data_IF_666929973628
#
_entry.id   IF_666929973628
#
_cell.length_a   1.000
_cell.length_b   1.000
_cell.length_c   1.000
_cell.angle_alpha   90.00
_cell.angle_beta   90.00
_cell.angle_gamma   90.00
#
_symmetry.space_group_name_H-M   'P 1'
#
loop_
_entity.id
_entity.type
_entity.pdbx_description
1 polymer ?
#
# COMPACT_ATOMS: atom_id res chain seq x y z
N UNK A 1 -12.04 -3.29 29.80
CA UNK A 1 -11.70 -4.37 28.96
C UNK A 1 -11.02 -2.75 27.88
N UNK A 2 -9.72 -2.41 27.24
CA UNK A 2 -9.78 -1.81 26.61
C UNK A 2 -10.50 -1.20 25.20
N UNK A 3 -11.14 -0.07 25.47
CA UNK A 3 -11.65 0.50 24.56
C UNK A 3 -10.67 1.12 23.26
N UNK A 4 -11.09 0.73 22.21
CA UNK A 4 -10.28 1.36 20.93
C UNK A 4 -10.90 2.57 20.09
N UNK A 5 -10.66 3.27 19.55
CA UNK A 5 -10.97 4.93 18.88
C UNK A 5 -9.89 5.08 18.13
N UNK A 6 -10.59 5.15 16.50
CA UNK A 6 -9.95 5.81 15.78
C UNK A 6 -10.02 7.27 15.63
N UNK A 7 -9.10 8.40 15.97
CA UNK A 7 -9.68 9.65 16.07
C UNK A 7 -8.45 10.36 14.82
N UNK A 8 -9.56 11.12 14.33
CA UNK A 8 -8.96 11.96 13.59
C UNK A 8 -7.81 13.06 13.45
N UNK A 9 -7.25 13.35 13.30
CA UNK A 9 -5.91 14.40 13.52
C UNK A 9 -6.38 16.41 13.10
N UNK A 10 -7.27 16.38 12.30
CA UNK A 10 -7.75 17.15 11.89
C UNK A 10 -9.31 17.80 13.21
N UNK A 11 -9.50 16.74 14.15
CA UNK A 11 -10.82 16.93 14.70
C UNK A 11 -12.08 17.05 13.90
N UNK A 12 -12.37 16.52 12.55
CA UNK A 12 -13.36 16.73 11.76
C UNK A 12 -14.31 16.10 12.23
N UNK A 13 -14.52 14.90 13.01
CA UNK A 13 -15.29 14.64 13.65
C UNK A 13 -15.26 14.08 14.87
N UNK A 14 -16.20 13.48 15.80
CA UNK A 14 -15.87 12.86 17.12
C UNK A 14 -15.20 11.67 16.65
N UNK A 15 -13.93 11.26 17.83
CA UNK A 15 -13.72 9.81 17.45
C UNK A 15 -14.43 8.62 17.37
N UNK A 16 -14.14 7.62 16.06
CA UNK A 16 -15.03 6.69 15.56
C UNK A 16 -14.85 5.34 16.77
N UNK A 17 -15.25 4.85 17.58
CA UNK A 17 -15.58 3.79 18.46
C UNK A 17 -15.58 2.32 17.39
N UNK A 18 -14.14 1.51 17.95
CA UNK A 18 -14.02 0.72 17.27
C UNK A 18 -13.69 -0.63 18.10
N UNK A 19 -15.33 -1.68 17.83
CA UNK A 19 -15.47 -2.92 18.96
C UNK A 19 -14.53 -3.98 19.01
N UNK A 20 -14.04 -4.45 20.02
CA UNK A 20 -13.28 -5.30 19.94
C UNK A 20 -13.26 -6.78 18.62
N UNK A 21 -12.74 -7.22 17.90
CA UNK A 21 -13.18 -8.37 16.75
C UNK A 21 -14.12 -8.14 16.15
N UNK A 22 -14.94 -6.68 16.14
CA UNK A 22 -15.92 -6.42 14.68
C UNK A 22 -15.27 -5.57 14.00
N UNK A 23 -15.69 -5.87 12.45
CA UNK A 23 -15.51 -5.33 11.34
C UNK A 23 -16.44 -4.20 11.34
N UNK A 24 -15.54 -2.85 10.63
CA UNK A 24 -16.57 -1.70 10.41
C UNK A 24 -15.49 -0.91 9.04
N UNK A 25 -17.03 -1.00 8.78
CA UNK A 25 -16.23 -0.21 6.70
C UNK A 25 -16.59 1.27 7.13
N UNK A 26 -15.68 2.09 7.22
CA UNK A 26 -15.43 3.57 6.99
C UNK A 26 -14.95 4.06 5.34
N UNK A 27 -15.31 4.97 4.84
CA UNK A 27 -14.50 6.00 4.10
C UNK A 27 -15.63 7.46 3.92
N UNK A 28 -16.01 8.03 2.42
CA UNK A 28 -16.60 9.18 2.55
C UNK A 28 -18.25 8.96 3.24
N UNK A 29 -18.50 9.93 4.02
CA UNK A 29 -19.70 9.72 4.39
C UNK A 29 -19.96 10.44 5.57
N UNK A 30 -20.74 10.71 6.21
CA UNK A 30 -21.45 11.02 7.55
C UNK A 30 -20.59 11.08 8.93
N UNK A 31 -19.79 9.59 8.57
CA UNK A 31 -19.41 9.37 10.44
C UNK A 31 -18.23 10.07 9.94
N UNK A 32 -17.10 9.90 8.81
CA UNK A 32 -15.73 10.58 8.89
C UNK A 32 -15.80 12.29 8.52
N UNK A 33 -17.05 12.13 8.00
CA UNK A 33 -16.99 14.07 7.17
C UNK A 33 -16.45 13.87 5.79
N UNK A 34 -15.68 13.18 5.53
CA UNK A 34 -14.96 13.16 4.13
C UNK A 34 -16.06 13.23 3.07
N UNK A 35 -15.85 14.23 2.32
CA UNK A 35 -16.49 14.57 0.98
C UNK A 35 -15.83 14.48 0.12
N UNK A 36 -14.51 14.17 -0.22
CA UNK A 36 -13.66 13.78 -1.43
C UNK A 36 -13.89 12.83 -2.60
N UNK A 37 -14.65 12.61 -3.39
CA UNK A 37 -14.76 11.86 -4.53
C UNK A 37 -13.93 10.50 -4.44
N UNK A 38 -12.52 10.99 -4.24
CA UNK A 38 -11.60 9.93 -4.49
C UNK A 38 -11.48 9.04 -3.39
N UNK A 39 -12.34 9.45 -2.13
CA UNK A 39 -12.15 8.36 -1.57
C UNK A 39 -13.48 6.82 -1.23
N UNK A 40 -13.74 6.31 -1.62
CA UNK A 40 -14.62 5.18 -1.31
C UNK A 40 -15.82 5.22 -0.60
N UNK A 41 -16.84 5.31 -0.98
CA UNK A 41 -18.03 5.19 0.84
C UNK A 41 -17.50 4.09 1.53
N UNK A 42 -16.67 2.98 0.58
CA UNK A 42 -16.12 1.66 1.84
C UNK A 42 -14.66 1.72 1.17
N UNK A 43 -14.12 2.69 1.73
CA UNK A 43 -12.49 2.79 1.91
C UNK A 43 -11.94 1.40 2.03
N UNK A 44 -11.94 1.42 3.63
CA UNK A 44 -11.64 0.44 4.51
C UNK A 44 -12.53 -0.10 5.25
N UNK A 45 -12.21 -1.45 5.76
CA UNK A 45 -12.40 -2.29 6.63
C UNK A 45 -11.60 -2.37 8.11
N UNK A 46 -12.25 -1.74 9.53
CA UNK A 46 -10.83 -1.77 10.06
C UNK A 46 -11.82 -2.81 11.33
N UNK A 47 -10.68 -3.60 12.17
CA UNK A 47 -11.14 -4.44 13.06
C UNK A 47 -10.37 -4.40 14.23
N UNK A 48 -10.55 -4.19 14.89
CA UNK A 48 -9.67 -3.75 16.62
C UNK A 48 -9.75 -4.89 17.33
N UNK A 49 -8.01 -5.27 17.79
CA UNK A 49 -7.71 -6.24 19.11
C UNK A 49 -7.21 -5.58 19.58
N UNK A 50 -8.17 -5.02 20.77
CA UNK A 50 -8.30 -4.84 21.75
C UNK A 50 -7.01 -5.17 23.14
N UNK A 51 -7.01 -6.97 22.73
CA UNK A 51 -6.17 -7.64 24.10
C UNK A 51 -4.63 -7.63 23.52
N UNK A 52 -4.44 -6.88 21.71
CA UNK A 52 -2.83 -7.00 21.49
C UNK A 52 -2.79 -5.62 21.44
N UNK A 53 -3.62 -4.69 21.04
CA UNK A 53 -3.13 -3.17 20.94
C UNK A 53 -2.91 -2.79 20.19
N UNK A 54 -3.51 -2.84 18.97
CA UNK A 54 -3.79 -3.04 17.47
C UNK A 54 -5.19 -2.68 16.66
N UNK A 55 -5.03 -2.14 15.53
CA UNK A 55 -5.87 -2.37 14.35
C UNK A 55 -5.91 -3.30 13.54
N UNK A 56 -6.71 -4.14 12.92
CA UNK A 56 -6.20 -4.67 11.06
C UNK A 56 -6.53 -3.53 10.53
N UNK A 57 -6.20 -2.69 9.24
CA UNK A 57 -6.53 -2.07 8.24
C UNK A 57 -6.49 -3.38 6.73
N UNK A 58 -8.22 -3.27 6.18
CA UNK A 58 -7.70 -4.06 5.12
C UNK A 58 -8.83 -2.49 4.01
N UNK A 59 -7.96 -2.54 2.97
CA UNK A 59 -8.13 -1.24 2.23
C UNK A 59 -9.66 -2.07 0.83
N UNK A 60 -10.81 -1.50 1.06
CA UNK A 60 -11.71 -2.04 0.38
C UNK A 60 -12.04 -0.77 -1.50
N UNK A 61 -11.67 0.01 -1.05
CA UNK A 61 -11.51 1.77 -1.93
C UNK A 61 -10.40 0.94 -3.31
N UNK A 62 -10.67 1.93 -4.41
CA UNK A 62 -9.81 1.61 -5.31
C UNK A 62 -8.38 2.70 -5.25
N UNK A 63 -8.56 3.74 -4.83
CA UNK A 63 -7.61 4.56 -4.17
C UNK A 63 -6.53 3.98 -3.55
N UNK A 64 -5.45 4.29 -3.60
CA UNK A 64 -4.56 4.02 -2.35
C UNK A 64 -5.12 4.55 -0.74
N UNK A 65 -5.32 3.42 0.18
CA UNK A 65 -5.02 3.80 1.71
C UNK A 65 -3.29 3.74 1.89
N UNK A 66 -2.59 4.39 3.33
CA UNK A 66 -1.91 4.50 3.77
C UNK A 66 -1.47 4.16 4.95
N UNK A 67 -0.22 3.61 5.55
CA UNK A 67 -0.12 3.23 6.88
C UNK A 67 1.34 3.57 7.68
N UNK A 68 1.45 5.10 7.62
CA UNK A 68 2.65 6.06 7.54
C UNK A 68 2.60 6.45 6.09
N UNK A 69 3.54 6.02 5.48
CA UNK A 69 4.41 6.35 3.86
C UNK A 69 3.87 5.05 3.16
N UNK A 70 3.54 3.73 4.08
CA UNK A 70 3.36 2.49 3.09
C UNK A 70 1.97 2.48 2.51
N UNK A 71 1.62 1.68 1.54
CA UNK A 71 0.31 1.85 0.58
C UNK A 71 -0.15 0.60 1.33
N UNK A 72 -1.18 0.22 1.71
CA UNK A 72 -2.00 -0.78 2.14
C UNK A 72 -2.02 -1.96 1.22
N UNK A 73 -2.85 -1.65 -0.11
CA UNK A 73 -3.41 -1.56 -1.64
C UNK A 73 -4.52 -2.79 -0.98
N UNK A 74 -5.47 -2.74 -2.25
CA UNK A 74 -6.86 -2.94 -2.33
C UNK A 74 -6.53 -4.26 -1.86
N UNK A 75 -7.95 -5.39 -0.95
CA UNK A 75 -7.65 -6.52 -1.01
C UNK A 75 -6.79 -6.79 0.44
N UNK A 76 -5.77 -6.45 0.77
CA UNK A 76 -4.54 -6.38 1.27
C UNK A 76 -4.90 -6.01 2.74
N UNK A 77 -4.29 -6.31 3.75
CA UNK A 77 -4.62 -6.51 5.22
C UNK A 77 -2.78 -5.90 5.89
N UNK A 78 -3.15 -4.72 6.35
CA UNK A 78 -1.73 -4.34 7.39
C UNK A 78 -2.37 -3.97 8.73
N UNK A 79 -1.77 -4.25 10.08
CA UNK A 79 -1.88 -3.30 11.12
C UNK A 79 -1.11 -2.39 11.35
N UNK A 80 -2.29 -1.83 12.05
CA UNK A 80 -1.57 -0.06 12.66
C UNK A 80 -1.60 -0.38 14.17
N UNK A 81 -0.63 0.41 14.58
CA UNK A 81 -0.26 0.19 16.22
C UNK A 81 -0.56 1.87 16.70
N UNK A 82 -0.63 1.96 17.91
CA UNK A 82 -0.37 3.42 18.32
C UNK A 82 0.96 3.80 17.87
N UNK A 83 0.82 5.44 17.48
CA UNK A 83 2.01 6.25 17.12
C UNK A 83 1.96 5.96 15.68
N UNK A 84 1.15 5.06 14.77
CA UNK A 84 1.47 5.45 13.64
C UNK A 84 0.15 6.06 13.17
N UNK A 85 0.17 6.48 11.65
CA UNK A 85 -1.07 7.40 11.03
C UNK A 85 -1.26 6.86 9.75
N UNK A 86 -2.66 6.27 9.89
CA UNK A 86 -3.36 5.83 9.06
C UNK A 86 -3.98 6.65 8.37
N UNK A 87 -3.52 7.10 7.07
CA UNK A 87 -4.38 7.79 5.81
C UNK A 87 -5.41 6.95 5.05
N UNK A 88 -6.82 7.86 5.37
CA UNK A 88 -8.15 6.97 5.08
C UNK A 88 -7.61 6.82 3.13
N UNK A 89 -7.67 8.07 2.27
CA UNK A 89 -7.08 7.96 0.73
C UNK A 89 -5.58 8.94 0.83
N UNK A 90 -4.73 8.46 -0.18
CA UNK A 90 -3.54 9.14 -1.02
C UNK A 90 -2.90 10.43 -0.10
N UNK A 91 -2.53 9.58 0.77
CA UNK A 91 -2.05 10.56 1.84
C UNK A 91 -2.34 11.95 2.56
N UNK A 92 -4.06 11.94 2.46
CA UNK A 92 -4.98 12.83 3.08
C UNK A 92 -5.94 12.12 3.90
N UNK A 93 -6.69 12.75 4.97
CA UNK A 93 -7.61 12.35 6.07
C UNK A 93 -6.31 11.52 6.80
N UNK A 94 -5.32 12.09 7.64
CA UNK A 94 -4.96 11.06 8.66
C UNK A 94 -5.19 11.24 10.76
N UNK A 95 -5.52 9.59 10.49
CA UNK A 95 -6.10 9.37 11.71
C UNK A 95 -5.09 8.35 12.60
N UNK A 96 -5.23 8.81 13.73
CA UNK A 96 -4.44 7.96 14.54
C UNK A 96 -5.75 6.60 15.60
N UNK A 97 -5.09 5.48 16.06
CA UNK A 97 -5.30 4.53 16.95
C UNK A 97 -5.35 5.24 18.36
N UNK A 98 -6.25 5.20 19.07
CA UNK A 98 -6.14 5.49 20.62
C UNK A 98 -6.62 4.21 21.31
N UNK A 99 -6.02 3.82 22.40
CA UNK A 99 -6.84 2.65 23.17
C UNK A 99 -6.72 3.43 24.59
N UNK A 100 -8.08 3.15 25.43
CA UNK A 100 -7.78 3.80 26.95
C UNK A 100 -8.34 2.38 27.47
N UNK A 101 -7.34 2.27 28.61
CA UNK A 101 -8.49 1.29 30.21
C UNK A 101 -9.64 2.21 30.34
N UNK A 102 -10.83 0.99 30.60
CA UNK A 102 -12.10 1.28 30.69
C UNK A 102 -11.97 1.53 32.12
N UNK A 103 -11.99 2.44 32.75
CA UNK A 103 -11.86 2.71 34.32
C UNK A 103 -13.31 2.68 34.74
N UNK A 104 -14.63 2.17 33.89
CA UNK A 104 -15.78 2.29 34.60
C UNK A 104 -16.27 0.93 35.31
N UNK A 105 -15.36 0.56 35.96
CA UNK A 105 -15.80 -0.22 37.28
C UNK A 105 -15.51 0.70 38.36
N UNK A 106 -16.61 0.89 39.16
CA UNK A 106 -16.22 1.27 40.59
C UNK A 106 -15.99 -0.02 41.30
N UNK A 107 -14.67 -0.31 41.49
CA UNK A 107 -13.87 -0.67 42.85
C UNK A 107 -14.18 0.01 43.87
N UNK A 108 -14.93 -0.64 45.05
CA UNK A 108 -14.63 -0.23 46.11
C UNK A 108 -14.03 -0.08 46.97
N UNK A 109 -13.97 0.92 47.59
CA UNK A 109 -12.58 1.99 48.02
C UNK A 109 -12.88 0.99 49.52
N UNK A 110 -10.94 0.00 50.07
CA UNK A 110 -10.74 -0.17 51.08
C UNK A 110 -9.50 -0.97 50.19
N UNK A 111 -7.95 -0.87 51.28
CA UNK A 111 -7.89 0.12 52.23
C UNK A 111 -6.21 0.23 52.45
N UNK A 112 -5.91 1.24 52.82
CA UNK A 112 -4.63 1.35 53.32
C UNK A 112 -3.53 0.51 54.01
N UNK A 113 -2.49 -0.19 53.61
CA UNK A 113 -1.63 -0.26 54.04
C UNK A 113 -0.10 -0.96 53.34
N UNK A 114 1.24 0.17 53.74
CA UNK A 114 2.43 0.06 53.46
C UNK A 114 3.49 0.41 54.36
N UNK A 115 4.52 -0.50 54.47
CA UNK A 115 5.31 -1.17 54.10
C UNK A 115 6.03 -2.47 54.98
N UNK A 116 6.50 -3.25 54.03
CA UNK A 116 7.75 -4.68 55.07
C UNK A 116 8.66 -4.41 53.95
N UNK A 117 9.78 -4.72 54.37
CA UNK A 117 11.15 -5.65 53.58
C UNK A 117 11.52 -6.92 54.30
N UNK A 118 12.18 -8.07 53.24
CA UNK A 118 13.29 -8.40 53.38
C UNK A 118 13.68 -9.37 52.06
N UNK A 119 14.75 -9.88 51.70
CA UNK A 119 15.03 -10.65 50.85
C UNK A 119 15.97 -12.44 51.35
N UNK A 120 15.76 -13.40 51.22
CA UNK A 120 17.02 -14.55 51.22
C UNK A 120 15.79 -15.65 50.80
N UNK A 121 16.44 -16.99 50.59
CA UNK A 121 17.52 -17.54 49.38
C UNK A 121 17.70 -19.05 50.11
N UNK A 122 17.37 -19.58 48.70
CA UNK A 122 17.55 -20.89 48.26
C UNK A 122 16.96 -22.13 49.29
N UNK A 123 16.61 -23.49 49.56
CA UNK A 123 17.41 -24.04 48.33
C UNK A 123 16.68 -25.67 48.47
N UNK A 124 16.98 -26.28 47.41
CA UNK A 124 16.86 -28.10 47.48
C UNK A 124 15.60 -28.79 48.42
N UNK A 125 15.63 -30.38 47.56
CA UNK A 125 15.77 -31.06 46.82
C UNK A 125 14.96 -32.17 46.81
N UNK A 126 14.92 -33.21 45.66
CA UNK A 126 14.20 -34.55 45.47
C UNK A 126 13.00 -34.97 45.22
N UNK A 127 12.20 -36.09 45.09
CA UNK A 127 13.29 -36.79 44.25
C UNK A 127 12.18 -37.79 43.73
N UNK A 128 12.47 -38.98 42.53
CA UNK A 128 12.00 -39.82 41.83
C UNK A 128 10.31 -40.41 42.48
N UNK A 129 10.23 -41.46 41.88
CA UNK A 129 10.04 -42.39 40.89
C UNK A 129 8.85 -42.39 39.98
N UNK A 130 8.45 -43.86 39.41
CA UNK A 130 8.44 -44.37 37.85
C UNK A 130 7.47 -45.67 38.04
N UNK A 131 5.79 -45.87 37.76
CA UNK A 131 5.46 -47.13 37.33
C UNK A 131 4.66 -47.15 35.45
N UNK A 132 4.38 -48.32 35.22
CA UNK A 132 4.20 -48.76 34.08
C UNK A 132 2.70 -48.22 33.54
N UNK A 133 2.30 -48.34 32.47
CA UNK A 133 0.66 -48.94 31.75
C UNK A 133 0.49 -49.96 32.72
N UNK A 134 -1.10 -51.07 32.08
CA UNK A 134 -1.03 -51.17 31.09
C UNK A 134 -2.08 -50.75 29.48
N UNK A 135 -2.11 -51.75 28.58
CA UNK A 135 -3.86 -51.61 27.81
C UNK A 135 -4.09 -52.99 26.94
N UNK A 136 -4.90 -53.17 26.69
CA UNK A 136 -5.39 -54.45 25.51
C UNK A 136 -6.90 -54.36 25.30
N UNK A 137 -7.27 -54.16 23.77
CA UNK A 137 -7.44 -55.05 22.73
C UNK A 137 -8.61 -55.86 23.31
N UNK A 138 -9.93 -55.90 22.41
CA UNK A 138 -10.61 -56.08 21.03
C UNK A 138 -11.48 -56.73 20.66
N UNK A 139 -11.86 -56.32 19.18
CA UNK A 139 -12.71 -57.83 18.93
C UNK A 139 -14.29 -58.01 19.17
N UNK A 140 -15.37 -58.11 17.95
CA UNK A 140 -15.05 -57.55 16.55
C UNK A 140 -16.77 -58.18 16.16
N UNK A 141 -17.29 -57.37 14.54
CA UNK A 141 -18.25 -58.25 14.13
C UNK A 141 -19.60 -57.84 14.28
N UNK A 142 -20.87 -57.59 13.57
CA UNK A 142 -21.47 -57.69 12.26
C UNK A 142 -22.79 -57.11 12.01
N UNK A 143 -23.41 -56.99 10.78
CA UNK A 143 -23.32 -57.79 9.86
C UNK A 143 -24.45 -57.20 9.26
N UNK A 144 -24.67 -56.75 7.52
CA UNK A 144 -25.38 -56.05 6.74
C UNK A 144 -26.83 -55.37 6.55
N UNK A 145 -27.12 -55.10 5.71
CA UNK A 145 -27.52 -54.76 4.14
C UNK A 145 -27.49 -53.77 3.70
N UNK A 146 -26.63 -52.70 2.47
CA UNK A 146 -26.76 -53.11 1.11
C UNK A 146 -28.03 -52.33 0.45
N UNK A 147 -27.49 -51.40 -0.53
CA UNK A 147 -28.06 -51.44 -1.91
C UNK A 147 -26.63 -50.88 -2.65
N UNK A 148 -26.74 -50.72 -4.05
CA UNK A 148 -25.64 -50.97 -5.17
C UNK A 148 -25.88 -49.93 -6.31
N UNK A 149 -25.13 -50.06 -7.17
CA UNK A 149 -24.31 -48.35 -7.53
C UNK A 149 -24.42 -48.01 -8.88
N UNK A 150 -23.59 -47.86 -9.79
CA UNK A 150 -22.90 -46.46 -10.54
C UNK A 150 -22.64 -46.05 -11.65
N UNK A 151 -22.32 -45.53 -12.40
CA UNK A 151 -20.77 -45.58 -12.34
C UNK A 151 -20.31 -44.05 -12.30
N UNK A 152 -18.60 -44.29 -12.81
CA UNK A 152 -17.90 -43.33 -12.88
C UNK A 152 -17.26 -42.17 -14.01
N UNK A 153 -16.92 -41.28 -13.98
CA UNK A 153 -15.97 -40.80 -14.96
C UNK A 153 -14.36 -39.69 -14.89
N UNK A 154 -13.86 -39.51 -14.63
CA UNK A 154 -12.63 -38.68 -14.49
C UNK A 154 -11.59 -38.71 -15.63
N UNK A 155 -10.45 -37.73 -15.51
CA UNK A 155 -10.70 -36.42 -15.96
C UNK A 155 -10.01 -35.96 -17.46
N UNK A 156 -10.16 -35.04 -17.76
CA UNK A 156 -9.71 -34.24 -18.58
C UNK A 156 -9.17 -32.47 -18.40
N UNK A 157 -7.97 -32.52 -19.11
CA UNK A 157 -6.88 -31.79 -18.57
C UNK A 157 -7.74 -30.01 -18.95
N UNK A 158 -7.72 -28.59 -18.75
CA UNK A 158 -7.55 -27.63 -19.07
C UNK A 158 -8.25 -26.76 -18.01
N UNK A 159 -7.41 -26.32 -16.91
CA UNK A 159 -7.72 -24.93 -15.77
C UNK A 159 -6.61 -24.34 -16.24
N UNK A 160 -6.78 -23.25 -17.57
CA UNK A 160 -6.26 -21.75 -17.49
C UNK A 160 -5.61 -21.19 -16.07
N UNK A 161 -4.18 -21.32 -15.64
CA UNK A 161 -3.73 -20.69 -14.75
C UNK A 161 -3.95 -18.80 -14.80
N UNK A 162 -4.77 -18.66 -14.11
CA UNK A 162 -5.43 -17.24 -14.36
C UNK A 162 -4.28 -16.96 -13.16
N UNK A 163 -3.08 -16.00 -14.23
CA UNK A 163 -2.32 -14.90 -13.27
C UNK A 163 -2.88 -14.09 -11.85
N UNK A 164 -2.24 -14.31 -10.94
CA UNK A 164 -2.76 -13.38 -10.02
C UNK A 164 -2.33 -12.33 -9.89
N UNK A 165 -3.76 -11.33 -10.63
CA UNK A 165 -3.81 -9.90 -11.16
C UNK A 165 -3.14 -8.79 -9.71
N UNK A 166 -2.20 -8.62 -9.74
CA UNK A 166 -1.71 -8.18 -8.41
C UNK A 166 -2.28 -6.43 -8.81
N UNK A 167 -2.16 -5.96 -7.24
CA UNK A 167 -2.33 -4.67 -7.09
C UNK A 167 -1.76 -3.32 -8.21
N UNK A 168 -3.02 -2.82 -8.68
CA UNK A 168 -3.31 -2.22 -9.88
C UNK A 168 -2.05 -0.91 -9.80
N UNK A 169 -1.43 -0.42 -8.89
CA UNK A 169 -0.29 0.44 -8.26
C UNK A 169 0.94 -0.06 -8.43
N UNK A 170 1.41 -1.55 -8.40
CA UNK A 170 2.28 -2.06 -8.94
C UNK A 170 2.31 -2.55 -10.25
N UNK A 171 1.09 -2.17 -10.63
CA UNK A 171 1.27 -2.62 -12.26
C UNK A 171 2.81 -2.32 -13.03
N UNK A 172 2.89 -1.43 -12.87
CA UNK A 172 4.57 -0.49 -13.04
C UNK A 172 5.39 -1.54 -13.03
N UNK A 173 5.69 -2.44 -11.30
CA UNK A 173 6.79 -3.47 -11.50
C UNK A 173 6.37 -4.83 -11.80
N UNK A 174 5.24 -4.96 -11.96
CA UNK A 174 4.89 -6.33 -13.09
C UNK A 174 5.47 -6.08 -14.74
N UNK A 175 5.31 -4.86 -15.28
CA UNK A 175 5.81 -4.30 -16.84
C UNK A 175 6.93 -3.77 -16.57
N UNK A 176 7.73 -3.55 -15.77
CA UNK A 176 8.92 -3.42 -15.57
C UNK A 176 9.94 -4.97 -15.90
N UNK A 177 9.06 -5.75 -15.35
CA UNK A 177 9.62 -7.54 -15.69
C UNK A 177 9.19 -8.27 -16.65
N UNK A 178 8.55 -7.89 -17.29
CA UNK A 178 7.42 -8.04 -18.65
C UNK A 178 8.74 -7.82 -19.83
N UNK A 179 9.57 -8.69 -20.36
CA UNK A 179 10.39 -8.58 -21.48
C UNK A 179 9.83 -7.96 -22.74
N UNK A 180 8.51 -8.08 -23.05
CA UNK A 180 8.12 -7.39 -24.30
C UNK A 180 7.87 -6.21 -23.85
N UNK A 181 7.44 -5.28 -22.89
CA UNK A 181 7.31 -4.12 -22.26
C UNK A 181 8.53 -3.24 -22.38
N UNK A 182 9.62 -4.00 -22.09
CA UNK A 182 10.63 -3.36 -22.00
C UNK A 182 11.67 -3.24 -23.65
N UNK A 183 11.91 -2.02 -23.85
CA UNK A 183 12.92 -1.59 -25.05
C UNK A 183 14.62 -1.28 -24.86
N UNK A 184 14.78 -0.93 -23.25
CA UNK A 184 15.67 -0.63 -23.42
C UNK A 184 16.21 -1.09 -21.68
N UNK A 185 17.20 -1.39 -21.17
CA UNK A 185 17.75 -1.81 -19.83
C UNK A 185 19.04 -1.74 -19.57
N UNK A 186 19.65 -1.16 -18.38
CA UNK A 186 20.84 -1.83 -17.46
C UNK A 186 21.07 -1.69 -15.88
N UNK A 187 21.97 -1.74 -15.21
CA UNK A 187 22.21 -2.19 -13.71
C UNK A 187 21.30 -1.21 -13.17
N UNK A 188 20.65 -0.41 -13.57
CA UNK A 188 20.16 0.78 -12.46
C UNK A 188 18.78 1.18 -13.47
N UNK A 189 18.23 0.90 -14.65
CA UNK A 189 16.96 1.29 -15.40
C UNK A 189 16.63 0.49 -16.44
N UNK A 190 14.80 0.82 -16.01
CA UNK A 190 14.52 -0.52 -17.46
C UNK A 190 13.68 0.94 -18.05
N UNK A 191 13.35 0.96 -19.32
CA UNK A 191 12.63 1.92 -19.93
C UNK A 191 11.11 0.76 -20.86
N UNK A 192 10.29 1.50 -20.42
CA UNK A 192 9.20 0.37 -21.04
C UNK A 192 8.18 1.53 -21.51
N UNK A 193 7.49 0.99 -22.95
CA UNK A 193 6.17 1.73 -23.70
C UNK A 193 4.95 1.79 -22.27
N UNK A 194 4.70 3.10 -22.67
CA UNK A 194 3.44 3.38 -21.33
C UNK A 194 1.87 2.32 -22.06
N UNK A 195 1.80 1.14 -20.81
CA UNK A 195 0.35 0.85 -21.51
C UNK A 195 -0.76 1.60 -21.78
N UNK A 196 -0.90 2.20 -21.60
CA UNK A 196 -2.04 3.74 -22.27
C UNK A 196 -1.55 4.79 -22.92
N UNK A 197 -0.43 4.90 -23.77
CA UNK A 197 0.04 6.26 -23.96
C UNK A 197 -0.54 7.05 -24.16
N UNK A 198 0.17 8.62 -24.24
CA UNK A 198 -1.27 9.23 -23.91
C UNK A 198 -0.72 10.49 -25.53
N UNK A 199 0.27 10.13 -26.17
CA UNK A 199 0.67 10.76 -27.32
C UNK A 199 1.64 9.24 -27.93
N UNK A 200 1.97 9.41 -29.42
CA UNK A 200 2.20 8.78 -30.62
C UNK A 200 3.62 8.07 -29.60
N UNK A 201 4.33 8.72 -29.15
CA UNK A 201 5.46 8.28 -28.80
C UNK A 201 4.99 8.82 -27.07
N UNK A 202 5.10 7.25 -26.00
CA UNK A 202 5.28 7.66 -24.75
C UNK A 202 6.20 6.23 -23.73
N UNK A 203 7.06 6.86 -23.54
CA UNK A 203 7.51 6.08 -23.24
C UNK A 203 7.47 6.23 -21.20
N UNK A 204 7.82 5.19 -20.32
CA UNK A 204 8.48 5.45 -19.28
C UNK A 204 10.02 4.70 -18.80
N UNK A 205 10.47 5.86 -18.10
CA UNK A 205 12.23 5.14 -17.59
C UNK A 205 11.89 5.00 -16.22
N UNK A 206 11.97 3.63 -15.90
CA UNK A 206 12.00 3.16 -14.16
C UNK A 206 13.20 2.71 -13.55
N UNK A 207 13.64 3.18 -12.74
CA UNK A 207 14.91 3.00 -11.65
C UNK A 207 14.17 1.38 -11.07
N UNK A 208 15.54 0.61 -11.22
CA UNK A 208 14.87 -0.71 -10.18
C UNK A 208 15.02 -0.57 -8.63
N UNK A 209 15.14 0.75 -8.09
CA UNK A 209 15.51 0.98 -7.06
C UNK A 209 13.99 1.54 -6.34
N UNK A 210 13.47 1.05 -5.22
CA UNK A 210 11.74 1.20 -5.19
C UNK A 210 11.52 2.55 -4.58
N UNK A 211 12.24 3.47 -5.20
CA UNK A 211 11.49 4.88 -4.73
C UNK A 211 10.49 5.35 -5.27
N UNK A 212 8.70 5.57 -3.94
CA UNK A 212 8.07 5.14 -3.90
C UNK A 212 7.38 6.58 -4.73
N UNK A 213 7.73 7.62 -4.55
CA UNK A 213 7.79 9.15 -5.11
C UNK A 213 8.78 9.79 -5.04
N UNK A 214 8.08 11.12 -5.99
CA UNK A 214 8.84 12.26 -5.87
C UNK A 214 9.35 12.78 -4.51
N UNK A 215 8.52 12.95 -3.69
CA UNK A 215 8.69 12.97 -2.23
C UNK A 215 9.36 12.46 -1.55
N UNK A 216 10.19 11.42 -1.82
CA UNK A 216 10.85 10.13 -1.09
C UNK A 216 12.16 10.72 -2.08
N UNK A 217 12.41 11.45 -2.79
CA UNK A 217 13.68 11.89 -3.39
C UNK A 217 15.05 12.39 -1.96
N UNK A 218 15.82 11.67 -1.98
CA UNK A 218 16.82 11.76 -1.32
C UNK A 218 18.13 12.54 -1.97
N UNK A 219 19.09 12.90 -1.20
CA UNK A 219 20.30 13.79 -2.43
C UNK A 219 21.00 12.48 -2.72
N UNK A 220 20.99 11.23 -2.79
CA UNK A 220 21.32 9.98 -3.26
C UNK A 220 21.05 9.57 -3.81
N UNK A 221 20.10 9.72 -4.32
CA UNK A 221 19.28 9.99 -5.20
C UNK A 221 19.60 10.55 -6.71
N UNK A 222 20.14 11.91 -6.89
CA UNK A 222 20.41 12.69 -8.12
C UNK A 222 21.25 12.28 -8.83
N UNK A 223 22.33 10.98 -8.76
CA UNK A 223 22.66 10.84 -9.51
C UNK A 223 21.91 9.36 -10.55
N UNK A 224 20.75 9.28 -9.94
CA UNK A 224 20.08 8.08 -10.31
C UNK A 224 19.23 8.77 -11.07
N UNK A 225 18.66 10.26 -11.02
CA UNK A 225 18.35 10.82 -11.71
C UNK A 225 18.75 11.49 -13.15
N UNK A 226 19.97 11.95 -12.90
CA UNK A 226 20.61 11.99 -14.02
C UNK A 226 21.33 10.86 -14.99
N UNK A 227 20.72 9.62 -14.32
CA UNK A 227 21.24 8.36 -15.00
C UNK A 227 19.47 8.72 -15.99
N UNK A 228 18.56 8.40 -15.51
CA UNK A 228 17.21 8.17 -15.88
C UNK A 228 17.13 9.38 -16.62
N UNK A 229 17.86 10.47 -16.57
CA UNK A 229 17.77 11.88 -17.90
C UNK A 229 18.27 10.98 -19.21
N UNK A 230 19.40 10.99 -18.67
CA UNK A 230 20.66 10.65 -19.80
C UNK A 230 20.22 9.18 -20.90
N UNK A 231 19.33 8.04 -20.11
CA UNK A 231 18.90 7.56 -20.77
C UNK A 231 17.58 7.80 -21.42
N UNK A 232 16.43 8.64 -21.21
CA UNK A 232 15.65 9.22 -21.65
C UNK A 232 16.25 10.26 -22.68
N UNK A 233 16.80 11.10 -22.78
CA UNK A 233 17.43 11.49 -24.08
C UNK A 233 17.69 10.34 -25.09
N UNK A 234 18.69 9.04 -24.77
CA UNK A 234 18.87 8.41 -25.55
C UNK A 234 17.56 7.71 -26.42
N UNK A 235 16.49 7.47 -25.60
CA UNK A 235 15.25 7.34 -26.57
C UNK A 235 15.10 8.07 -27.21
N UNK A 236 15.35 9.41 -27.21
CA UNK A 236 15.15 10.59 -28.44
C UNK A 236 15.73 10.09 -29.76
N UNK A 237 17.29 10.45 -29.40
CA UNK A 237 18.01 9.69 -30.11
C UNK A 237 17.65 8.97 -30.93
N UNK A 238 17.22 7.57 -30.20
CA UNK A 238 16.55 6.74 -30.96
C UNK A 238 15.42 6.54 -31.77
N UNK A 239 14.90 7.65 -31.61
CA UNK A 239 13.08 7.64 -31.92
C UNK A 239 13.03 7.95 -33.30
N UNK A 240 13.09 7.32 -34.78
CA UNK A 240 12.73 8.06 -36.12
C UNK A 240 11.85 9.06 -36.18
N UNK A 241 11.04 9.50 -35.49
CA UNK A 241 10.07 11.03 -35.57
C UNK A 241 10.68 12.19 -34.65
N UNK A 242 11.97 11.76 -33.80
CA UNK A 242 12.21 12.93 -32.87
C UNK A 242 12.81 14.23 -33.30
N UNK A 243 13.03 14.31 -35.11
CA UNK A 243 13.36 15.49 -35.60
C UNK A 243 11.75 16.29 -35.90
N UNK A 244 10.63 15.60 -36.09
CA UNK A 244 9.06 16.01 -36.32
C UNK A 244 8.53 16.25 -35.32
N UNK A 245 8.95 15.97 -34.24
CA UNK A 245 8.00 15.54 -33.08
C UNK A 245 8.91 16.37 -31.82
N UNK A 246 8.07 17.66 -31.12
CA UNK A 246 8.97 17.94 -30.00
C UNK A 246 8.15 16.94 -28.70
N UNK A 247 9.25 16.51 -27.95
CA UNK A 247 9.49 15.70 -26.73
C UNK A 247 9.48 16.65 -25.42
N UNK A 248 9.09 16.02 -24.62
CA UNK A 248 9.15 16.69 -22.96
C UNK A 248 9.69 15.04 -22.25
N UNK A 249 10.52 15.98 -20.98
CA UNK A 249 10.53 14.87 -20.00
C UNK A 249 10.76 14.91 -18.77
N UNK A 250 9.82 14.49 -18.40
CA UNK A 250 9.35 15.08 -16.87
C UNK A 250 8.45 13.98 -15.91
N UNK A 251 8.20 14.31 -14.22
CA UNK A 251 7.29 13.39 -13.78
C UNK A 251 5.96 14.41 -13.54
N UNK A 252 5.14 13.19 -12.89
CA UNK A 252 3.99 13.56 -12.45
C UNK A 252 4.11 14.34 -10.97
N UNK A 253 3.98 15.74 -10.51
CA UNK A 253 4.05 16.57 -9.01
C UNK A 253 3.57 15.50 -7.92
N UNK A 254 2.06 14.66 -8.32
CA UNK A 254 1.43 13.50 -7.80
C UNK A 254 1.04 12.22 -8.85
N UNK A 255 2.04 11.28 -8.74
CA UNK A 255 1.72 10.67 -9.29
C UNK A 255 0.81 9.52 -9.19
N UNK A 256 0.06 8.96 -10.23
CA UNK A 256 -0.69 8.20 -10.06
C UNK A 256 -0.91 6.64 -9.63
N UNK A 257 0.50 6.25 -9.91
CA UNK A 257 0.94 5.15 -9.63
C UNK A 257 1.89 4.76 -8.50
N UNK A 258 2.98 4.01 -7.66
CA UNK A 258 3.48 4.02 -6.78
C UNK A 258 5.00 3.73 -7.76
N UNK A 259 5.70 4.20 -6.99
CA UNK A 259 7.10 4.08 -8.16
C UNK A 259 7.52 5.62 -8.81
N UNK A 260 8.79 6.07 -8.61
CA UNK A 260 9.07 7.14 -9.22
C UNK A 260 9.04 6.44 -10.89
N UNK A 261 8.99 7.26 -11.94
CA UNK A 261 9.23 7.21 -13.22
C UNK A 261 9.19 8.30 -14.04
N UNK A 262 10.05 8.68 -14.96
CA UNK A 262 10.29 9.75 -15.50
C UNK A 262 9.68 9.59 -16.77
N UNK A 263 8.26 10.10 -17.36
CA UNK A 263 7.84 10.75 -18.66
C UNK A 263 8.93 10.55 -19.85
N UNK A 264 8.86 10.28 -20.74
CA UNK A 264 9.50 10.29 -22.09
C UNK A 264 8.03 10.48 -23.49
N UNK A 265 7.92 11.65 -23.71
CA UNK A 265 6.22 11.98 -24.33
C UNK A 265 6.13 13.14 -25.24
N UNK A 266 5.92 12.39 -26.73
CA UNK A 266 5.76 13.82 -27.81
C UNK A 266 4.78 14.34 -27.17
N UNK A 267 4.57 15.65 -27.86
CA UNK A 267 3.73 16.47 -27.94
C UNK A 267 3.20 17.02 -28.60
N UNK A 268 2.24 15.75 -29.70
CA UNK A 268 1.43 15.08 -30.32
C UNK A 268 0.26 15.34 -29.83
N UNK A 269 0.52 14.32 -28.80
CA UNK A 269 -0.96 14.01 -27.93
C UNK A 269 -1.98 13.14 -28.81
N UNK A 270 -1.51 12.94 -29.64
CA UNK A 270 -1.95 11.96 -30.27
C UNK A 270 -2.15 10.32 -30.12
N UNK A 271 -3.57 10.04 -29.14
CA UNK A 271 -3.53 9.07 -29.17
C UNK A 271 -5.14 8.69 -28.36
N UNK A 272 -6.01 7.15 -28.77
CA UNK A 272 -6.71 7.10 -28.35
C UNK A 272 -6.97 6.59 -26.57
N UNK A 273 -6.08 6.80 -26.11
CA UNK A 273 -5.75 6.67 -24.46
C UNK A 273 -5.76 8.29 -23.85
N UNK A 274 -6.00 8.98 -24.38
CA UNK A 274 -6.41 10.12 -24.00
C UNK A 274 -7.43 10.84 -23.93
N UNK A 275 -8.42 10.43 -22.89
CA UNK A 275 -9.66 10.09 -23.08
C UNK A 275 -10.54 10.96 -22.45
N UNK A 276 -9.88 11.96 -21.53
CA UNK A 276 -10.50 13.07 -20.52
C UNK A 276 -9.38 14.47 -20.38
N UNK A 277 -9.88 15.35 -20.00
CA UNK A 277 -9.40 16.65 -19.25
C UNK A 277 -8.53 16.14 -18.04
N UNK A 278 -8.24 15.49 -17.66
CA UNK A 278 -7.16 14.94 -16.47
C UNK A 278 -6.35 14.28 -16.92
N UNK A 279 -6.02 13.83 -18.19
CA UNK A 279 -5.26 13.13 -19.03
C UNK A 279 -4.29 14.21 -19.93
N UNK A 280 -5.09 14.90 -20.30
CA UNK A 280 -4.59 15.84 -21.37
C UNK A 280 -3.66 16.82 -19.57
N UNK A 281 -4.21 17.92 -18.80
CA UNK A 281 -3.89 18.72 -18.02
C UNK A 281 -2.62 17.93 -17.06
N UNK A 282 -2.75 16.57 -16.90
CA UNK A 282 -1.61 15.84 -15.93
C UNK A 282 0.10 15.91 -16.53
N UNK A 283 -0.26 16.38 -18.36
CA UNK A 283 0.86 16.74 -18.97
C UNK A 283 1.23 18.08 -19.25
N UNK A 284 0.35 18.65 -19.83
CA UNK A 284 -0.08 20.04 -20.58
C UNK A 284 0.03 21.14 -19.31
N UNK A 285 0.07 20.74 -18.13
CA UNK A 285 0.38 22.19 -16.83
C UNK A 285 1.58 21.74 -15.85
N UNK A 286 1.45 22.59 -14.69
CA UNK A 286 2.73 22.69 -13.93
C UNK A 286 2.60 21.23 -13.38
N UNK A 287 1.53 20.46 -13.39
CA UNK A 287 1.20 19.25 -13.02
C UNK A 287 2.57 17.92 -13.34
N UNK A 288 3.32 18.42 -14.57
CA UNK A 288 4.36 17.77 -15.27
C UNK A 288 5.52 18.73 -15.31
N UNK A 289 5.92 17.94 -14.10
CA UNK A 289 7.10 18.99 -13.33
C UNK A 289 8.83 18.45 -14.37
N UNK A 290 9.23 19.59 -15.14
CA UNK A 290 10.46 18.56 -15.82
C UNK A 290 11.57 18.32 -14.93
N UNK A 291 11.47 17.08 -16.16
CA UNK A 291 12.90 16.44 -15.40
C UNK A 291 14.53 17.22 -14.71
N UNK A 292 14.76 18.02 -16.00
CA UNK A 292 16.00 19.43 -15.26
C UNK A 292 16.00 20.03 -14.00
N UNK A 293 14.22 20.51 -14.21
CA UNK A 293 13.91 21.55 -13.01
C UNK A 293 14.38 20.58 -11.48
N UNK A 294 13.98 19.49 -11.87
CA UNK A 294 13.68 18.44 -10.89
C UNK A 294 15.10 18.02 -10.36
N UNK A 295 16.14 18.14 -11.27
CA UNK A 295 17.51 18.08 -10.76
C UNK A 295 17.87 19.18 -10.05
N UNK A 296 17.58 20.82 -10.58
CA UNK A 296 18.08 21.52 -10.45
C UNK A 296 18.03 22.00 -8.79
N UNK A 297 16.43 21.86 -8.41
CA UNK A 297 16.26 22.32 -6.98
C UNK A 297 17.19 20.94 -5.80
N UNK A 298 17.66 19.79 -6.61
CA UNK A 298 18.08 18.91 -5.32
C UNK A 298 19.23 19.71 -5.44
N UNK A 299 20.09 19.29 -6.43
CA UNK A 299 21.71 20.03 -6.88
C UNK A 299 22.13 21.38 -5.82
N UNK A 300 20.95 21.98 -5.76
CA UNK A 300 20.86 23.45 -5.20
C UNK A 300 20.63 23.67 -3.67
N UNK A 301 20.80 22.02 -3.34
CA UNK A 301 20.26 22.01 -1.47
C UNK A 301 19.09 22.03 -1.19
N UNK A 302 17.93 22.46 -1.91
CA UNK A 302 16.47 23.14 -1.05
C UNK A 302 16.11 22.05 -0.70
N UNK A 303 16.25 21.61 0.95
CA UNK A 303 15.23 20.48 1.22
C UNK A 303 14.18 19.97 1.15
N UNK A 304 13.53 20.97 0.74
CA UNK A 304 12.11 20.98 0.03
C UNK A 304 12.34 21.58 -1.52
N UNK A 305 11.22 20.40 -2.29
CA UNK A 305 11.12 20.53 -3.81
C UNK A 305 9.58 21.57 -3.64
N UNK A 306 10.02 22.73 -3.77
CA UNK A 306 8.94 23.70 -4.29
C UNK A 306 8.06 23.53 -5.22
N UNK A 307 7.36 22.37 -5.47
CA UNK A 307 6.28 22.13 -6.22
C UNK A 307 5.49 23.66 -5.84
N UNK A 308 5.33 24.78 -6.44
CA UNK A 308 4.08 25.78 -5.80
C UNK A 308 2.76 25.61 -7.06
N UNK A 309 2.03 24.28 -6.61
CA UNK A 309 0.84 23.55 -7.51
C UNK A 309 -0.42 24.05 -7.17
N UNK A 310 -0.40 25.65 -7.72
CA UNK A 310 -1.14 26.43 -7.34
C UNK A 310 -2.74 26.18 -8.39
N UNK A 311 -2.77 24.99 -8.62
CA UNK A 311 -3.74 24.19 -9.14
C UNK A 311 -5.20 24.27 -8.72
N UNK A 312 -6.13 25.70 -9.07
CA UNK A 312 -7.59 25.62 -9.09
C UNK A 312 -8.19 24.50 -9.96
N UNK A 313 -8.86 23.66 -9.18
CA UNK A 313 -8.99 22.28 -10.32
C UNK A 313 -11.00 22.97 -10.70
#
# INVERSE_FOLDING_TARGET
MSVCSLVSEDDSHKPIQLHHQHSVTLGRGPETKIKDKKCSREQVELRADCNRGFITVKQLGVNPTNVDDVVVGKGNRVTVKPGQRLYMVNQQYPYRVRFTEDTSTPRSAAELSKPSKRAHRMSSEGNAEKIKSPANTASDHHRMSDDSPPPKKIPSSGSDKSESAGHWSQGLKVSMQDPKMQVYKDDRVVVIKDKYPKARYHWLVLPWDSISSLKALRLEHVELLKHMQRVGDQMLQQCPDAHKLRFRLGYHAIPSMSHVHLHVISQDFDSPCLKNKKHWNSFTTDYFVESQGTLYTKTAGYSKLQINVFVVL
#
